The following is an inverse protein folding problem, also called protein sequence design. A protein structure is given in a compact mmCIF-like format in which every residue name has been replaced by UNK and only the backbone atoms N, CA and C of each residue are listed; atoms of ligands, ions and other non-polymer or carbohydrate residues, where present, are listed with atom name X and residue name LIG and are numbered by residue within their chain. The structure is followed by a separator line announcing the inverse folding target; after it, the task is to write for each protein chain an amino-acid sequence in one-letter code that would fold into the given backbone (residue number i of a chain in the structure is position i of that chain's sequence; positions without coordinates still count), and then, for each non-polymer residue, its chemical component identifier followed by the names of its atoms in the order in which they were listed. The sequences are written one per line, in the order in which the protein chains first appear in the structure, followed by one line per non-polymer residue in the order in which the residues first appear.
data_IF_867447343744
#
_entry.id   IF_867447343744
#
_cell.length_a   1.000
_cell.length_b   1.000
_cell.length_c   1.000
_cell.angle_alpha   90.00
_cell.angle_beta   90.00
_cell.angle_gamma   90.00
#
_symmetry.space_group_name_H-M   'P 1'
#
loop_
_entity.id
_entity.type
_entity.pdbx_description
1 polymer ?
#
# COMPACT_ATOMS: atom_id res chain seq x y z
N UNK A 1 -28.16 32.79 5.04
CA UNK A 1 -27.40 31.41 4.97
C UNK A 1 -26.38 31.69 3.78
N UNK A 2 -26.69 32.32 2.77
CA UNK A 2 -25.55 32.13 1.86
C UNK A 2 -24.11 33.59 1.64
N UNK A 3 -24.56 34.72 2.58
CA UNK A 3 -22.90 35.70 2.99
C UNK A 3 -22.11 34.71 3.67
N UNK A 4 -22.68 34.40 4.57
CA UNK A 4 -21.61 33.35 5.80
C UNK A 4 -20.62 32.44 5.59
N UNK A 5 -21.73 31.16 4.75
CA UNK A 5 -20.63 30.47 3.71
C UNK A 5 -19.38 30.86 2.81
N UNK A 6 -19.98 31.68 1.88
CA UNK A 6 -18.75 32.72 1.25
C UNK A 6 -17.78 33.31 1.98
N UNK A 7 -17.99 33.99 2.96
CA UNK A 7 -17.24 33.73 4.52
C UNK A 7 -16.47 33.33 4.74
N UNK A 8 -16.85 32.02 5.29
CA UNK A 8 -16.22 30.74 5.63
C UNK A 8 -15.59 30.09 4.66
N UNK A 9 -15.68 30.02 3.59
CA UNK A 9 -14.83 29.66 2.13
C UNK A 9 -14.09 30.47 1.94
N UNK A 10 -13.79 32.05 1.70
CA UNK A 10 -12.98 32.77 2.02
C UNK A 10 -11.37 33.16 3.08
N UNK A 11 -12.32 32.68 4.51
CA UNK A 11 -11.27 32.56 5.76
C UNK A 11 -10.51 31.06 5.34
N UNK A 12 -11.04 30.14 4.63
CA UNK A 12 -10.17 29.13 4.30
C UNK A 12 -9.36 28.64 3.38
N UNK A 13 -9.93 29.43 2.29
CA UNK A 13 -8.52 29.78 1.36
C UNK A 13 -7.43 30.68 1.85
N UNK A 14 -7.59 31.88 2.42
CA UNK A 14 -6.78 32.07 3.34
C UNK A 14 -5.89 31.25 4.36
N UNK A 15 -6.38 30.57 4.90
CA UNK A 15 -5.95 29.27 5.44
C UNK A 15 -5.43 28.41 4.75
N UNK A 16 -5.36 28.54 3.71
CA UNK A 16 -4.86 27.08 2.88
C UNK A 16 -4.02 28.10 2.37
N UNK A 17 -3.72 28.87 2.20
CA UNK A 17 -2.40 29.61 1.11
C UNK A 17 -1.14 29.81 2.22
N UNK A 18 -1.90 30.13 3.53
CA UNK A 18 -0.71 30.32 4.64
C UNK A 18 0.01 29.26 4.56
N UNK A 19 -0.87 27.51 4.56
CA UNK A 19 -0.17 26.14 4.51
C UNK A 19 0.65 26.56 3.63
N UNK A 20 0.31 26.34 1.96
CA UNK A 20 1.39 26.50 0.95
C UNK A 20 2.16 27.22 1.12
N UNK A 21 2.10 28.24 1.71
CA UNK A 21 3.90 28.79 2.07
C UNK A 21 4.18 28.54 3.10
N UNK A 22 3.93 27.76 3.55
CA UNK A 22 4.58 27.23 4.69
C UNK A 22 5.34 25.58 4.64
N UNK A 23 4.69 25.03 3.76
CA UNK A 23 4.73 23.57 3.53
C UNK A 23 4.98 23.28 1.68
N UNK A 24 5.01 24.80 0.96
CA UNK A 24 4.72 24.26 -0.39
C UNK A 24 3.42 23.68 -1.67
N UNK A 25 3.80 23.11 -2.04
CA UNK A 25 2.69 21.98 -2.81
C UNK A 25 2.43 20.28 -2.20
N UNK A 26 1.77 19.80 -2.70
CA UNK A 26 1.47 18.82 -2.44
C UNK A 26 2.06 17.58 -3.77
N UNK A 27 2.76 16.85 -3.37
CA UNK A 27 3.35 15.82 -4.63
C UNK A 27 2.70 15.25 -5.29
N UNK A 28 2.64 14.73 -6.53
CA UNK A 28 1.85 14.62 -7.17
C UNK A 28 1.16 13.04 -6.52
N UNK A 29 -0.11 12.85 -6.34
CA UNK A 29 -0.95 11.51 -5.92
C UNK A 29 -0.11 10.59 -6.26
N UNK A 30 0.03 9.36 -5.76
CA UNK A 30 0.15 8.08 -6.00
C UNK A 30 -0.85 7.14 -6.58
N UNK A 31 -1.16 7.04 -7.19
CA UNK A 31 -2.00 5.54 -8.19
C UNK A 31 -2.32 4.86 -6.99
N UNK A 32 -3.55 4.72 -6.65
CA UNK A 32 -3.84 3.31 -5.59
C UNK A 32 -3.63 2.04 -5.60
N UNK A 33 -3.19 1.60 -6.84
CA UNK A 33 -2.70 0.26 -7.07
C UNK A 33 -1.03 0.45 -6.69
N UNK A 34 -0.52 1.34 -6.77
CA UNK A 34 0.99 1.64 -6.08
C UNK A 34 0.73 1.60 -4.73
N UNK A 35 -0.40 1.69 -3.55
CA UNK A 35 -0.59 1.74 -2.28
C UNK A 35 -0.48 0.58 -1.67
N UNK A 36 -0.66 -0.58 -2.26
CA UNK A 36 -1.21 -1.99 -2.20
C UNK A 36 -0.19 -3.08 -2.84
N UNK A 37 0.50 -3.84 -1.98
CA UNK A 37 0.90 -5.23 -1.99
C UNK A 37 0.23 -6.49 -1.97
N UNK A 38 0.48 -7.47 -2.85
CA UNK A 38 0.04 -8.87 -2.51
C UNK A 38 0.96 -9.91 -1.54
N UNK A 39 0.45 -10.08 -0.76
CA UNK A 39 1.38 -11.08 0.34
C UNK A 39 0.28 -12.40 0.53
N UNK A 40 1.13 -13.12 0.33
CA UNK A 40 0.68 -14.46 0.68
C UNK A 40 0.04 -14.45 2.17
N UNK A 41 -0.76 -15.52 2.42
CA UNK A 41 -1.80 -15.24 3.93
C UNK A 41 -0.71 -16.34 4.99
N UNK A 42 0.54 -17.49 3.78
CA UNK A 42 0.81 -17.92 4.52
C UNK A 42 2.35 -18.82 3.90
N UNK A 43 3.72 -18.30 4.33
CA UNK A 43 4.60 -18.93 3.33
C UNK A 43 4.42 -20.40 2.85
N UNK A 44 4.77 -20.58 1.98
CA UNK A 44 4.41 -21.82 1.05
C UNK A 44 5.41 -22.75 1.86
N UNK A 45 4.71 -23.74 2.22
CA UNK A 45 5.15 -24.75 2.81
C UNK A 45 6.37 -25.42 1.87
N UNK A 46 7.37 -25.61 2.35
CA UNK A 46 8.62 -26.22 1.42
C UNK A 46 8.11 -27.98 1.57
N UNK A 47 7.23 -28.47 2.37
CA UNK A 47 7.54 -29.97 2.54
C UNK A 47 6.20 -30.29 1.51
N UNK A 48 5.73 -29.34 0.79
CA UNK A 48 4.86 -29.88 0.53
C UNK A 48 5.46 -30.32 -1.79
N UNK A 49 6.99 -29.55 -1.73
CA UNK A 49 7.32 -30.33 -2.66
C UNK A 49 8.85 -30.84 -2.44
N UNK A 50 8.82 -31.09 -1.69
CA UNK A 50 9.49 -32.01 -0.76
C UNK A 50 9.34 -33.71 -0.92
N UNK A 51 8.66 -34.09 -2.07
CA UNK A 51 8.69 -35.51 -2.04
C UNK A 51 9.47 -35.81 -3.59
N UNK A 52 10.32 -36.99 -3.06
CA UNK A 52 11.09 -37.85 -3.65
C UNK A 52 10.32 -39.15 -4.48
N UNK A 53 10.54 -39.24 -5.55
CA UNK A 53 9.63 -40.81 -5.78
C UNK A 53 10.52 -41.71 -5.84
N UNK A 54 11.85 -41.18 -5.67
CA UNK A 54 13.19 -42.44 -5.87
C UNK A 54 13.63 -42.64 -4.12
N UNK A 55 12.92 -41.87 -3.45
CA UNK A 55 13.92 -42.21 -1.88
C UNK A 55 13.90 -43.74 -1.58
N UNK A 56 12.66 -44.64 -1.80
CA UNK A 56 12.95 -45.96 -1.59
C UNK A 56 13.95 -46.84 -2.57
N UNK A 57 14.73 -46.14 -3.53
CA UNK A 57 16.15 -46.61 -4.26
C UNK A 57 16.76 -46.77 -3.04
N UNK A 58 17.50 -45.69 -2.86
CA UNK A 58 18.17 -45.29 -1.93
C UNK A 58 18.37 -45.73 -0.10
N UNK A 59 17.23 -46.30 0.33
CA UNK A 59 17.13 -46.82 1.62
C UNK A 59 16.52 -48.22 1.45
N UNK A 60 16.18 -48.87 0.17
CA UNK A 60 15.86 -50.07 0.43
C UNK A 60 16.77 -51.11 -0.72
N UNK A 61 17.42 -50.62 -1.59
CA UNK A 61 18.25 -51.17 -2.63
C UNK A 61 20.05 -50.59 -2.91
N UNK A 62 20.25 -50.45 -1.70
CA UNK A 62 22.04 -50.22 -1.15
C UNK A 62 22.13 -51.80 -1.02
#
# INVERSE_FOLDING_TARGET
MSRESVRAHEDDDVAAQARHARFGSLPEPVRVEDLVEEKPAVAPDPARFAYNPDEWLVRYCA
#
